data_IF_814182213232
#
_entry.id   IF_814182213232
#
_cell.length_a   1.000
_cell.length_b   1.000
_cell.length_c   1.000
_cell.angle_alpha   90.00
_cell.angle_beta   90.00
_cell.angle_gamma   90.00
#
_symmetry.space_group_name_H-M   'P 1'
#
loop_
_entity.id
_entity.type
_entity.pdbx_description
1 polymer ?
#
# COMPACT_ATOMS: atom_id res chain seq x y z
N UNK A 1 -0.24 0.33 32.98
CA UNK A 1 -0.94 2.13 32.62
C UNK A 1 -0.73 2.58 31.09
N UNK A 2 -1.82 2.60 30.58
CA UNK A 2 -2.19 3.40 29.50
C UNK A 2 -1.74 3.74 28.33
N UNK A 3 -1.75 2.18 27.14
CA UNK A 3 -1.36 2.68 25.47
C UNK A 3 -2.85 2.97 25.26
N UNK A 4 -3.85 3.56 25.51
CA UNK A 4 -5.14 3.47 24.69
C UNK A 4 -5.21 5.46 24.04
N UNK A 5 -4.08 6.15 23.53
CA UNK A 5 -4.38 7.38 23.40
C UNK A 5 -3.78 7.25 21.86
N UNK A 6 -3.24 6.11 20.65
CA UNK A 6 -3.04 6.42 19.37
C UNK A 6 -4.03 5.22 18.60
N UNK A 7 -4.77 4.97 19.35
CA UNK A 7 -5.69 3.67 18.32
C UNK A 7 -6.81 4.90 17.94
N UNK A 8 -7.33 5.31 18.70
CA UNK A 8 -8.65 6.19 19.05
C UNK A 8 -8.17 6.99 16.97
N UNK A 9 -7.05 8.27 17.51
CA UNK A 9 -7.21 9.02 16.06
C UNK A 9 -6.76 8.28 14.79
N UNK A 10 -6.47 6.54 14.93
CA UNK A 10 -6.17 6.55 13.38
C UNK A 10 -7.75 5.58 13.21
N UNK A 11 -8.33 5.05 14.06
CA UNK A 11 -10.13 4.87 13.69
C UNK A 11 -10.70 6.17 13.43
N UNK A 12 -10.68 7.30 13.78
CA UNK A 12 -11.35 8.43 13.72
C UNK A 12 -11.22 8.91 12.26
N UNK A 13 -10.01 9.08 11.67
CA UNK A 13 -9.91 9.09 9.70
C UNK A 13 -10.91 8.39 8.81
N UNK A 14 -10.03 6.82 9.52
CA UNK A 14 -10.98 5.83 8.24
C UNK A 14 -12.34 6.01 8.44
N UNK A 15 -12.89 6.47 9.65
CA UNK A 15 -14.26 6.88 9.89
C UNK A 15 -14.75 7.77 8.54
N UNK A 16 -14.18 8.78 8.24
CA UNK A 16 -14.61 9.95 7.39
C UNK A 16 -14.07 9.36 5.85
N UNK A 17 -13.72 8.05 5.32
CA UNK A 17 -13.51 7.94 4.18
C UNK A 17 -14.82 6.25 4.11
N UNK A 18 -15.37 6.66 2.92
CA UNK A 18 -16.47 5.64 2.37
C UNK A 18 -15.69 4.46 1.68
N UNK A 19 -14.48 4.99 1.28
CA UNK A 19 -13.69 3.76 0.19
C UNK A 19 -12.39 3.34 0.59
N UNK A 20 -12.10 3.78 2.26
CA UNK A 20 -10.91 3.02 3.05
C UNK A 20 -11.55 2.55 4.33
N UNK A 21 -10.90 1.19 4.19
CA UNK A 21 -11.36 0.76 5.29
C UNK A 21 -10.70 -0.57 5.97
N UNK A 22 -10.71 -0.78 7.94
CA UNK A 22 -9.62 -1.11 8.26
C UNK A 22 -9.96 -3.16 7.65
N UNK A 23 -8.36 -3.37 7.56
CA UNK A 23 -8.42 -4.66 6.38
C UNK A 23 -9.04 -5.67 7.40
N UNK A 24 -9.41 -6.40 6.66
CA UNK A 24 -10.41 -8.20 6.92
C UNK A 24 -9.76 -8.93 6.33
N UNK A 25 -9.61 -10.32 6.96
CA UNK A 25 -8.89 -11.51 6.01
C UNK A 25 -9.82 -11.53 4.78
N UNK A 26 -11.06 -11.47 4.80
CA UNK A 26 -11.90 -11.37 3.56
C UNK A 26 -11.20 -10.57 2.40
N UNK A 27 -11.26 -9.09 2.61
CA UNK A 27 -11.04 -8.49 2.02
C UNK A 27 -9.36 -8.37 1.50
N UNK A 28 -8.40 -9.19 2.37
CA UNK A 28 -7.07 -9.39 2.11
C UNK A 28 -7.00 -10.40 0.71
N UNK A 29 -8.14 -11.60 1.39
CA UNK A 29 -8.19 -12.71 0.35
C UNK A 29 -8.57 -12.53 -1.43
N UNK A 30 -9.59 -11.44 -1.17
CA UNK A 30 -9.85 -10.64 -2.33
C UNK A 30 -8.74 -9.88 -3.37
N UNK A 31 -8.31 -9.15 -2.72
CA UNK A 31 -6.69 -8.40 -3.39
C UNK A 31 -5.86 -9.00 -3.74
N UNK A 32 -5.54 -10.29 -2.55
CA UNK A 32 -4.60 -10.87 -3.15
C UNK A 32 -4.86 -11.84 -4.99
N UNK A 33 -5.92 -13.06 -4.67
CA UNK A 33 -6.55 -13.12 -5.29
C UNK A 33 -6.56 -12.80 -7.21
N UNK A 34 -6.59 -11.27 -6.95
CA UNK A 34 -7.12 -10.25 -7.69
C UNK A 34 -6.18 -9.29 -8.36
N UNK A 35 -4.81 -9.63 -7.82
CA UNK A 35 -4.00 -8.45 -8.35
C UNK A 35 -3.36 -7.88 -9.38
N UNK A 36 -3.39 -6.47 -9.85
CA UNK A 36 -2.79 -6.16 -11.19
C UNK A 36 -1.54 -7.17 -11.54
N UNK A 37 -1.29 -7.28 -12.27
CA UNK A 37 0.01 -8.41 -13.07
C UNK A 37 1.16 -8.00 -12.62
N UNK A 38 1.63 -6.85 -12.29
CA UNK A 38 2.56 -6.33 -12.55
C UNK A 38 2.85 -6.22 -11.00
N UNK A 39 1.62 -6.28 -9.74
CA UNK A 39 2.07 -6.02 -8.43
C UNK A 39 2.06 -7.72 -7.72
N UNK A 40 1.31 -8.48 -8.64
CA UNK A 40 1.71 -10.42 -8.44
C UNK A 40 3.35 -10.53 -8.81
N UNK A 41 3.47 -10.01 -10.04
CA UNK A 41 4.96 -9.97 -10.54
C UNK A 41 6.17 -9.56 -9.80
N UNK A 42 5.77 -8.62 -8.99
CA UNK A 42 6.19 -7.44 -8.33
C UNK A 42 6.81 -8.47 -6.80
N UNK A 43 5.86 -8.87 -5.95
CA UNK A 43 5.63 -9.87 -5.35
C UNK A 43 6.22 -11.20 -5.53
N UNK A 44 6.11 -12.44 -6.82
CA UNK A 44 6.63 -13.24 -7.06
C UNK A 44 8.03 -13.60 -7.57
N UNK A 45 8.26 -12.50 -8.44
CA UNK A 45 9.20 -12.43 -9.00
C UNK A 45 10.66 -11.63 -8.10
N UNK A 46 10.36 -10.09 -7.50
CA UNK A 46 11.24 -9.30 -6.85
C UNK A 46 11.10 -9.39 -5.27
N UNK A 47 9.84 -10.17 -4.99
CA UNK A 47 10.09 -10.41 -3.35
C UNK A 47 9.80 -11.97 -3.14
N UNK A 48 10.36 -13.31 -3.96
CA UNK A 48 10.08 -14.07 -3.92
C UNK A 48 8.77 -14.84 -3.11
N UNK A 49 7.80 -14.19 -2.71
CA UNK A 49 7.21 -14.43 -1.95
C UNK A 49 5.73 -14.87 -2.63
N UNK A 50 4.80 -15.80 -2.23
CA UNK A 50 3.40 -16.09 -3.02
C UNK A 50 2.51 -15.36 -1.93
N UNK A 51 1.68 -14.70 -3.39
CA UNK A 51 0.82 -13.12 -2.81
C UNK A 51 -0.33 -13.55 -1.67
N UNK A 52 -0.96 -14.61 -1.67
CA UNK A 52 -2.18 -14.86 -0.71
C UNK A 52 -1.44 -14.89 0.69
N UNK A 53 -0.60 -15.91 0.45
CA UNK A 53 0.27 -15.92 2.07
C UNK A 53 0.93 -15.26 2.70
N UNK A 54 1.42 -14.20 1.64
CA UNK A 54 1.93 -12.71 2.22
C UNK A 54 1.03 -11.81 2.60
N UNK A 55 0.03 -11.70 1.81
CA UNK A 55 -1.13 -10.58 2.13
C UNK A 55 -2.00 -10.67 3.30
N UNK A 56 -2.44 -12.38 3.54
CA UNK A 56 -3.11 -12.52 4.69
C UNK A 56 -2.20 -12.72 5.88
N UNK A 57 -0.74 -12.93 5.86
CA UNK A 57 0.15 -12.55 6.73
C UNK A 57 -0.03 -11.75 7.24
N UNK A 58 0.41 -10.54 6.32
CA UNK A 58 0.38 -8.24 6.85
C UNK A 58 -0.72 -8.32 7.32
N UNK A 59 -2.40 -9.03 7.03
CA UNK A 59 -3.62 -8.31 7.29
C UNK A 59 -3.24 -8.77 9.01
N UNK A 60 -2.55 -9.89 9.25
CA UNK A 60 -2.75 -10.45 10.96
C UNK A 60 -1.76 -9.56 11.55
N UNK A 61 -0.60 -9.19 10.91
CA UNK A 61 0.04 -8.74 11.82
C UNK A 61 0.36 -7.50 11.74
N UNK A 62 0.04 -6.41 10.57
CA UNK A 62 0.41 -5.37 10.82
C UNK A 62 -0.97 -4.29 10.63
N UNK A 63 -1.50 -3.30 11.29
CA UNK A 63 -1.80 -2.28 11.09
C UNK A 63 -2.16 -2.22 9.77
N UNK A 64 -3.35 -2.58 8.57
CA UNK A 64 -3.39 -1.94 7.28
C UNK A 64 -4.84 -1.95 6.83
N UNK A 65 -5.23 -1.02 5.57
CA UNK A 65 -6.70 -0.86 5.17
C UNK A 65 -6.69 -1.40 3.66
N UNK A 66 -8.14 -1.44 3.45
CA UNK A 66 -7.94 -1.49 1.88
C UNK A 66 -8.70 -0.56 1.35
N UNK A 67 -8.60 -0.44 0.29
CA UNK A 67 -9.76 0.19 -0.54
C UNK A 67 -10.91 -0.09 -1.35
N UNK A 68 -11.79 0.42 -1.54
CA UNK A 68 -13.23 -0.17 -2.54
C UNK A 68 -13.71 1.27 -3.33
N UNK A 69 -13.81 -0.09 -4.39
CA UNK A 69 -14.68 1.45 -5.65
C UNK A 69 -16.22 1.29 -5.21
N UNK A 70 -16.77 2.51 -5.31
CA UNK A 70 -18.23 2.58 -5.34
C UNK A 70 -19.02 1.24 -5.79
N UNK A 71 -18.69 0.36 -6.48
CA UNK A 71 -18.86 -0.86 -6.67
C UNK A 71 -18.79 -1.70 -5.68
N UNK A 72 -18.39 -1.45 -5.01
CA UNK A 72 -18.37 -2.45 -3.37
C UNK A 72 -16.62 -3.18 -3.84
N UNK A 73 -16.10 -3.49 -4.40
CA UNK A 73 -15.26 -4.48 -4.87
C UNK A 73 -13.53 -3.63 -4.29
N UNK A 74 -12.71 -4.82 -4.07
CA UNK A 74 -11.68 -4.33 -3.11
C UNK A 74 -10.35 -3.83 -4.71
N UNK A 75 -10.23 -2.68 -4.35
CA UNK A 75 -8.87 -1.64 -5.68
C UNK A 75 -7.89 -2.24 -4.94
N UNK A 76 -7.62 -2.38 -3.48
CA UNK A 76 -6.13 -2.46 -3.45
C UNK A 76 -5.84 -2.63 -1.89
N UNK A 77 -4.83 -2.92 -1.14
CA UNK A 77 -5.14 -2.88 0.32
C UNK A 77 -3.13 -1.86 0.21
N UNK A 78 -3.07 -1.26 2.02
CA UNK A 78 -1.83 -0.68 2.10
C UNK A 78 -1.42 -0.91 3.20
N UNK A 79 -0.35 -0.55 3.63
CA UNK A 79 0.32 -0.72 5.25
C UNK A 79 1.33 -0.02 5.39
N UNK A 80 1.85 0.43 6.34
CA UNK A 80 3.22 0.96 7.43
C UNK A 80 3.73 0.17 8.38
N UNK A 81 4.70 -0.46 7.69
CA UNK A 81 5.60 -1.47 9.07
C UNK A 81 6.04 -0.61 9.81
N UNK A 82 6.54 -1.29 11.00
CA UNK A 82 7.53 0.14 12.46
C UNK A 82 8.50 0.85 11.90
N UNK A 83 8.84 0.69 10.58
CA UNK A 83 9.92 1.25 10.47
C UNK A 83 9.78 2.71 9.24
N UNK A 84 8.71 2.40 8.76
CA UNK A 84 7.95 3.73 8.19
C UNK A 84 7.75 2.88 6.70
N UNK A 85 8.43 1.80 6.30
CA UNK A 85 7.84 0.93 5.12
C UNK A 85 6.77 0.83 5.02
N UNK A 86 6.04 1.52 4.07
CA UNK A 86 4.99 1.88 3.03
C UNK A 86 4.86 0.90 2.16
N UNK A 87 4.04 0.39 1.96
CA UNK A 87 3.53 -0.63 0.74
C UNK A 87 1.99 -0.40 0.38
N UNK A 88 1.89 -0.55 -0.75
CA UNK A 88 0.33 -0.59 -1.32
C UNK A 88 0.42 -1.30 -2.62
N UNK A 89 -0.61 -2.61 -2.43
CA UNK A 89 -1.04 -3.55 -4.16
C UNK A 89 -2.24 -3.51 -3.84
N UNK A 90 -2.45 -3.85 -5.51
CA UNK A 90 -3.38 -2.90 -5.99
C UNK A 90 -4.44 -4.34 -7.07
N UNK A 91 -5.34 -3.78 -7.24
CA UNK A 91 -6.47 -4.89 -8.17
C UNK A 91 -6.55 -4.10 -9.36
N UNK A 92 -6.94 -4.67 -10.17
CA UNK A 92 -7.63 -3.90 -11.85
C UNK A 92 -9.01 -2.72 -11.44
N UNK A 93 -9.25 -2.96 -10.55
CA UNK A 93 -10.71 -1.68 -10.06
C UNK A 93 -9.76 -0.33 -9.67
N UNK A 94 -8.81 -0.53 -10.07
CA UNK A 94 -8.73 1.16 -9.58
C UNK A 94 -8.54 1.70 -10.69
N UNK A 95 -8.38 0.73 -12.40
CA UNK A 95 -9.02 1.40 -12.95
C UNK A 95 -10.36 1.92 -13.57
N UNK A 96 -11.35 1.42 -12.95
CA UNK A 96 -12.65 1.26 -12.49
C UNK A 96 -13.49 3.19 -12.75
N UNK A 97 -12.80 3.91 -11.68
CA UNK A 97 -12.27 5.38 -11.09
C UNK A 97 -11.20 5.48 -10.45
N UNK A 98 -10.56 6.16 -11.82
CA UNK A 98 -9.16 6.29 -11.29
C UNK A 98 -8.44 7.56 -10.81
N UNK A 99 -9.60 8.63 -10.54
CA UNK A 99 -9.38 9.74 -9.86
C UNK A 99 -10.30 9.37 -8.65
N UNK A 100 -11.06 8.68 -8.35
CA UNK A 100 -11.49 8.43 -7.22
C UNK A 100 -10.34 7.74 -6.07
N UNK A 101 -9.71 6.66 -6.71
CA UNK A 101 -8.84 6.03 -6.25
C UNK A 101 -7.61 6.77 -5.55
N UNK A 102 -7.03 7.66 -6.73
CA UNK A 102 -5.92 8.47 -6.51
C UNK A 102 -6.41 9.43 -5.45
N UNK A 103 -7.32 9.97 -5.54
CA UNK A 103 -7.80 10.85 -4.17
C UNK A 103 -7.78 10.56 -3.05
N UNK A 104 -8.29 9.13 -2.74
CA UNK A 104 -8.59 8.15 -1.38
C UNK A 104 -6.71 7.50 -1.22
N UNK A 105 -5.66 7.28 -2.04
CA UNK A 105 -4.34 6.64 -1.90
C UNK A 105 -3.42 8.27 -1.66
N UNK A 106 -3.99 9.16 -2.16
CA UNK A 106 -3.73 10.46 -1.20
C UNK A 106 -4.05 11.08 0.22
N UNK A 107 -5.25 10.70 0.40
CA UNK A 107 -5.73 11.19 1.49
C UNK A 107 -4.90 10.28 2.88
N UNK A 108 -4.66 8.87 2.33
CA UNK A 108 -4.15 7.96 3.23
C UNK A 108 -2.59 7.93 3.50
N UNK A 109 -2.31 8.40 2.53
CA UNK A 109 -0.96 8.84 2.64
C UNK A 109 -0.61 9.88 3.63
N UNK A 110 -1.69 10.86 3.27
CA UNK A 110 -1.60 12.99 3.92
C UNK A 110 -1.80 12.69 5.58
N UNK A 111 -2.14 11.16 5.83
CA UNK A 111 -3.03 10.98 7.26
C UNK A 111 -1.87 10.48 8.46
N UNK A 112 -0.54 10.03 7.15
CA UNK A 112 0.15 9.03 7.84
C UNK A 112 1.42 9.83 9.08
N UNK A 113 1.42 9.62 9.97
CA UNK A 113 2.37 10.50 11.28
C UNK A 113 3.58 10.04 11.40
N UNK A 114 4.13 9.20 10.85
CA UNK A 114 5.39 8.70 10.45
C UNK A 114 6.33 9.90 10.05
N UNK A 115 7.52 10.13 10.36
CA UNK A 115 8.29 11.30 9.79
C UNK A 115 9.36 10.89 8.65
N UNK A 116 8.82 9.75 8.23
CA UNK A 116 9.67 9.15 7.15
C UNK A 116 9.04 8.00 6.64
N UNK A 117 8.64 7.99 5.24
CA UNK A 117 7.51 7.16 5.07
C UNK A 117 8.87 6.60 3.78
N UNK A 118 8.82 4.87 3.72
CA UNK A 118 9.89 4.69 2.49
C UNK A 118 9.77 3.40 1.88
N UNK A 119 9.95 3.12 0.60
CA UNK A 119 10.33 1.61 0.28
C UNK A 119 11.16 1.64 -0.92
N UNK A 120 10.70 0.37 -1.33
CA UNK A 120 11.24 0.00 -2.78
C UNK A 120 10.35 -0.53 -3.45
N UNK A 121 10.35 0.08 -5.06
CA UNK A 121 9.22 -0.46 -6.20
C UNK A 121 10.06 -1.31 -7.22
N UNK A 122 9.62 -2.22 -7.73
CA UNK A 122 9.95 -2.81 -8.67
C UNK A 122 9.75 -2.05 -10.14
N UNK A 123 11.35 -1.80 -10.63
CA UNK A 123 10.97 -0.71 -11.59
C UNK A 123 10.51 -1.04 -13.11
N UNK A 124 10.02 -2.06 -13.12
CA UNK A 124 9.27 -2.69 -14.28
C UNK A 124 7.43 -1.84 -13.97
N UNK A 125 7.57 -1.78 -12.50
CA UNK A 125 5.87 -1.47 -12.18
C UNK A 125 5.58 0.05 -12.16
N UNK A 126 5.48 0.48 -13.71
CA UNK A 126 5.68 1.84 -14.07
C UNK A 126 4.30 2.56 -13.28
N UNK A 127 3.78 2.24 -13.60
CA UNK A 127 1.82 2.64 -13.23
C UNK A 127 2.20 2.96 -11.77
N UNK A 128 2.69 1.87 -10.72
CA UNK A 128 3.26 2.59 -9.36
C UNK A 128 4.30 3.18 -8.98
N UNK A 129 5.09 3.68 -10.05
CA UNK A 129 6.03 4.58 -9.73
C UNK A 129 5.46 5.68 -9.96
N UNK A 130 4.29 6.01 -11.26
CA UNK A 130 3.33 7.19 -11.62
C UNK A 130 2.96 7.44 -10.74
N UNK A 131 1.83 6.60 -9.85
CA UNK A 131 1.25 6.66 -8.20
C UNK A 131 2.46 7.21 -7.43
N UNK A 132 3.58 7.16 -7.15
CA UNK A 132 4.38 7.67 -5.70
C UNK A 132 4.63 8.85 -6.52
N UNK A 133 4.76 9.38 -7.80
CA UNK A 133 4.98 10.12 -7.60
C UNK A 133 4.17 11.39 -7.69
N UNK A 134 2.77 10.89 -7.74
CA UNK A 134 1.12 11.52 -7.37
C UNK A 134 1.27 11.90 -5.79
N UNK A 135 1.99 11.14 -4.93
CA UNK A 135 1.35 11.04 -3.58
C UNK A 135 2.79 11.68 -3.00
N UNK A 136 3.41 12.33 -4.02
CA UNK A 136 5.01 13.39 -3.16
C UNK A 136 5.75 12.45 -2.80
N UNK A 137 5.90 10.79 -2.97
CA UNK A 137 7.49 10.54 -2.73
C UNK A 137 8.57 10.93 -4.05
N UNK A 138 9.70 10.85 -3.43
CA UNK A 138 10.84 11.23 -4.56
C UNK A 138 11.74 9.85 -4.85
N UNK A 139 12.22 9.66 -5.66
CA UNK A 139 12.92 8.22 -5.92
C UNK A 139 14.39 8.96 -5.66
N UNK A 140 15.26 8.08 -4.57
CA UNK A 140 16.45 7.97 -4.67
C UNK A 140 17.91 7.50 -5.31
N UNK A 141 17.29 6.02 -5.36
CA UNK A 141 18.69 5.04 -5.84
C UNK A 141 17.98 3.84 -6.84
N UNK A 142 18.44 3.27 -7.94
CA UNK A 142 17.95 1.40 -8.40
C UNK A 142 19.24 1.06 -6.85
N UNK A 143 18.62 -0.02 -6.67
CA UNK A 143 18.96 -1.25 -5.85
C UNK A 143 18.56 -2.56 -6.56
N UNK A 144 19.27 -3.46 -6.36
CA UNK A 144 19.53 -4.99 -6.90
C UNK A 144 18.23 -5.73 -5.97
N UNK A 145 16.91 -6.46 -5.71
CA UNK A 145 16.80 -6.87 -4.95
C UNK A 145 16.10 -7.97 -5.16
N UNK A 146 15.74 -8.97 -3.81
CA UNK A 146 15.51 -10.16 -4.29
C UNK A 146 16.04 -11.79 -4.58
N UNK A 147 15.59 -12.57 -4.77
CA UNK A 147 16.07 -13.59 -5.10
C UNK A 147 16.69 -13.71 -6.65
N UNK A 148 16.07 -13.08 -7.45
CA UNK A 148 16.22 -12.80 -9.03
C UNK A 148 17.23 -11.83 -9.04
N UNK A 149 17.58 -10.72 -8.10
CA UNK A 149 18.50 -9.37 -8.18
C UNK A 149 17.87 -8.56 -9.41
N UNK A 150 16.98 -8.29 -9.15
CA UNK A 150 15.84 -7.12 -9.70
C UNK A 150 16.34 -5.91 -9.70
N UNK A 151 16.00 -4.90 -10.48
CA UNK A 151 16.14 -3.71 -10.17
C UNK A 151 14.96 -3.10 -9.60
N UNK A 152 14.80 -2.32 -8.29
CA UNK A 152 13.73 -2.03 -7.92
C UNK A 152 14.84 -0.66 -7.51
N UNK A 153 13.60 0.56 -7.76
CA UNK A 153 14.14 1.94 -7.47
C UNK A 153 13.44 2.25 -5.67
N UNK A 154 14.51 2.28 -4.76
CA UNK A 154 14.16 3.16 -3.56
C UNK A 154 13.43 4.67 -3.76
N UNK A 155 12.48 4.81 -2.88
CA UNK A 155 11.68 6.01 -2.64
C UNK A 155 11.17 6.12 -1.22
N UNK A 156 10.93 7.49 -0.88
CA UNK A 156 10.92 8.12 0.51
C UNK A 156 10.40 9.60 0.38
N UNK A 157 9.34 9.83 1.46
CA UNK A 157 8.48 10.90 1.74
C UNK A 157 8.90 11.52 2.88
N UNK A 158 9.52 12.71 3.03
CA UNK A 158 9.41 13.52 4.38
C UNK A 158 8.17 13.71 4.79
N UNK A 159 7.57 13.75 6.33
CA UNK A 159 6.66 14.58 6.58
C UNK A 159 7.04 15.60 6.76
N UNK A 160 6.63 17.12 6.04
CA UNK A 160 6.69 18.63 6.40
C UNK A 160 6.15 18.46 7.90
N UNK A 161 6.66 19.51 8.86
CA UNK A 161 6.12 19.93 9.97
C UNK A 161 5.17 21.08 9.73
#
# INVERSE_FOLDING_TARGET
VGYHGKETLHLDFINVSKYIHPITIKAAYEVASNLRPEDRRELEEGWGVEPIRHLLSAAQMTPCVYFTSPSGKAAGMAGVGREGDIWMLCTPVIHEKPKLFLREAKRYVDSRQEPLLWNIVDKRNTVHMKLLKFLGFKFIREVLHGPNYLPFIEFCRVRRC
#
